data_IF_140438472456
#
_entry.id   IF_140438472456
#
_cell.length_a   1.000
_cell.length_b   1.000
_cell.length_c   1.000
_cell.angle_alpha   90.00
_cell.angle_beta   90.00
_cell.angle_gamma   90.00
#
_symmetry.space_group_name_H-M   'P 1'
#
loop_
_entity.id
_entity.type
_entity.pdbx_description
1 polymer ?
#
# COMPACT_ATOMS: atom_id res chain seq x y z
N UNK A 1 -15.89 -7.12 2.34
CA UNK A 1 -14.54 -8.46 3.27
C UNK A 1 -14.04 -7.07 4.24
N UNK A 2 -13.95 -7.64 5.41
CA UNK A 2 -13.42 -6.46 6.69
C UNK A 2 -12.62 -6.85 6.71
N UNK A 3 -11.59 -5.97 7.82
CA UNK A 3 -9.93 -6.42 8.02
C UNK A 3 -10.52 -7.42 9.07
N UNK A 4 -9.07 -8.40 8.93
CA UNK A 4 -9.47 -9.95 9.53
C UNK A 4 -10.25 -11.01 9.04
N UNK A 5 -10.88 -10.58 7.95
CA UNK A 5 -11.44 -11.98 7.32
C UNK A 5 -10.30 -12.37 6.77
N UNK A 6 -11.00 -14.35 6.65
CA UNK A 6 -9.84 -15.27 6.22
C UNK A 6 -10.25 -15.80 5.11
N UNK A 7 -10.00 -15.25 3.71
CA UNK A 7 -9.93 -16.25 2.58
C UNK A 7 -9.36 -17.29 2.62
N UNK A 8 -10.30 -18.58 2.79
CA UNK A 8 -9.63 -20.10 2.25
C UNK A 8 -10.06 -20.52 0.98
N UNK A 9 -8.20 -21.00 0.35
CA UNK A 9 -8.32 -21.49 -0.77
C UNK A 9 -8.27 -22.75 -0.63
N UNK A 10 -8.81 -23.60 0.25
CA UNK A 10 -8.59 -25.09 0.66
C UNK A 10 -7.59 -25.32 1.68
N UNK A 11 -6.02 -25.68 1.30
CA UNK A 11 -5.05 -26.13 1.75
C UNK A 11 -4.29 -24.88 2.53
N UNK A 12 -4.51 -23.62 2.21
CA UNK A 12 -4.02 -22.09 2.17
C UNK A 12 -5.03 -21.15 2.90
N UNK A 13 -4.91 -20.36 3.89
CA UNK A 13 -5.31 -19.24 4.49
C UNK A 13 -4.83 -17.70 4.35
N UNK A 14 -5.79 -16.65 3.71
CA UNK A 14 -5.05 -15.92 3.89
C UNK A 14 -6.01 -14.82 4.60
N UNK A 15 -5.13 -14.08 5.73
CA UNK A 15 -6.11 -12.88 6.37
C UNK A 15 -5.75 -11.82 5.28
N UNK A 16 -7.32 -11.03 5.34
CA UNK A 16 -7.50 -9.59 4.71
C UNK A 16 -7.08 -8.56 5.71
N UNK A 17 -6.17 -7.75 5.51
CA UNK A 17 -5.33 -6.86 6.50
C UNK A 17 -5.42 -5.43 5.94
N UNK A 18 -6.77 -5.20 6.29
CA UNK A 18 -6.76 -3.86 5.60
C UNK A 18 -5.49 -2.83 5.97
N UNK A 19 -5.08 -1.63 4.76
CA UNK A 19 -4.19 -1.26 4.61
C UNK A 19 -3.85 0.13 4.33
N UNK A 20 -4.75 0.97 4.65
CA UNK A 20 -5.15 2.01 4.01
C UNK A 20 -4.07 3.23 3.61
N UNK A 21 -4.19 4.21 2.26
CA UNK A 21 -2.45 4.89 2.48
C UNK A 21 -2.80 5.24 1.10
N UNK A 22 -1.87 4.28 0.09
CA UNK A 22 -2.39 4.47 -1.11
C UNK A 22 -3.46 4.48 -1.41
N UNK A 23 -4.63 4.05 -1.14
CA UNK A 23 -6.09 4.24 -1.83
C UNK A 23 -6.43 4.21 -0.19
N UNK A 24 -7.95 4.42 -0.44
CA UNK A 24 -9.12 4.16 1.23
C UNK A 24 -8.99 2.92 1.43
N UNK A 25 -9.44 1.64 -0.12
CA UNK A 25 -9.97 0.42 0.21
C UNK A 25 -8.57 -0.42 -0.09
N UNK A 26 -7.24 0.13 0.52
CA UNK A 26 -6.30 -0.82 0.02
C UNK A 26 -5.98 -2.21 0.74
N UNK A 27 -5.18 -2.95 0.77
CA UNK A 27 -5.45 -4.28 1.58
C UNK A 27 -3.93 -4.98 1.21
N UNK A 28 -3.96 -5.62 1.85
CA UNK A 28 -2.91 -6.85 2.18
C UNK A 28 -3.68 -8.16 2.19
N UNK A 29 -2.95 -9.38 1.60
CA UNK A 29 -3.35 -10.38 2.35
C UNK A 29 -2.09 -11.25 2.84
N UNK A 30 -2.45 -11.95 4.24
CA UNK A 30 -1.27 -11.89 4.42
C UNK A 30 -1.27 -13.68 4.83
N UNK A 31 -0.40 -14.86 4.32
CA UNK A 31 -0.31 -15.97 4.76
C UNK A 31 0.57 -16.11 5.49
N UNK A 32 0.05 -16.30 7.17
CA UNK A 32 1.00 -16.60 7.80
C UNK A 32 1.62 -17.85 8.70
N UNK A 33 1.09 -18.97 7.47
CA UNK A 33 1.64 -19.95 7.85
C UNK A 33 3.54 -19.92 7.32
N UNK A 34 3.18 -19.86 5.65
CA UNK A 34 4.26 -19.59 4.98
C UNK A 34 5.32 -17.75 4.81
N UNK A 35 4.66 -17.16 5.92
CA UNK A 35 5.10 -16.00 5.93
C UNK A 35 5.43 -14.99 4.66
N UNK A 36 4.09 -15.19 3.64
CA UNK A 36 4.25 -14.51 2.68
C UNK A 36 2.95 -13.28 2.62
N UNK A 37 3.66 -12.16 2.25
CA UNK A 37 2.83 -10.40 2.21
C UNK A 37 2.36 -10.47 0.46
N UNK A 38 1.21 -10.41 0.24
CA UNK A 38 0.45 -10.20 -0.75
C UNK A 38 0.20 -8.73 -0.61
N UNK A 39 1.02 -7.72 -1.08
CA UNK A 39 1.19 -6.57 -0.43
C UNK A 39 0.55 -5.57 -1.66
N UNK A 40 -0.41 -5.71 -2.72
CA UNK A 40 -0.94 -5.14 -3.54
C UNK A 40 0.10 -3.70 -3.61
N UNK A 41 -0.51 -2.50 -4.08
CA UNK A 41 0.01 -1.44 -4.54
C UNK A 41 0.34 -0.98 -2.86
N UNK A 42 -0.02 -1.30 -2.31
CA UNK A 42 0.76 -0.80 -0.64
C UNK A 42 2.32 -0.41 -0.19
N UNK A 43 2.90 -1.51 -1.09
CA UNK A 43 4.19 -1.64 -0.78
C UNK A 43 4.59 -2.43 -1.66
N UNK A 44 5.80 -1.66 -2.44
CA UNK A 44 6.47 -2.32 -3.93
C UNK A 44 8.05 -1.96 -3.76
N UNK A 45 8.91 -2.20 -4.36
CA UNK A 45 10.35 -2.09 -4.72
C UNK A 45 10.31 -1.21 -5.64
N UNK A 46 9.80 0.33 -5.22
CA UNK A 46 10.09 1.12 -5.99
C UNK A 46 9.39 2.89 -5.00
N UNK A 47 8.91 3.66 -5.92
CA UNK A 47 8.12 4.85 -5.06
C UNK A 47 6.75 4.46 -4.95
N UNK A 48 6.55 4.38 -3.04
CA UNK A 48 5.40 4.66 -2.96
C UNK A 48 4.52 6.01 -3.41
N UNK A 49 3.55 5.58 -3.96
CA UNK A 49 2.86 6.75 -4.54
C UNK A 49 1.58 7.26 -3.50
N UNK A 50 1.23 8.56 -2.92
CA UNK A 50 0.60 9.08 -1.65
C UNK A 50 -0.37 10.41 -2.53
N UNK A 51 0.10 10.27 -3.13
CA UNK A 51 -0.46 11.92 -3.88
C UNK A 51 -1.87 12.19 -4.88
N UNK A 52 -1.70 10.69 -5.18
CA UNK A 52 -3.40 10.43 -5.97
C UNK A 52 -4.42 10.84 -4.89
N UNK A 53 -5.75 11.24 -5.32
CA UNK A 53 -7.04 11.84 -5.31
C UNK A 53 -7.34 11.38 -3.85
N UNK A 54 -7.57 10.21 -3.39
CA UNK A 54 -7.60 9.56 -2.39
C UNK A 54 -6.52 8.43 -1.75
N UNK A 55 -5.30 8.76 -2.26
CA UNK A 55 -4.18 8.38 -1.05
C UNK A 55 -4.40 9.56 0.59
N UNK A 56 -3.88 9.00 1.59
CA UNK A 56 -3.66 9.41 2.41
C UNK A 56 -2.80 9.18 3.38
N UNK A 57 -2.01 9.96 3.94
CA UNK A 57 -0.27 10.04 4.50
C UNK A 57 -0.75 9.88 5.59
N UNK A 58 -1.08 10.46 6.37
CA UNK A 58 -1.55 9.59 8.01
C UNK A 58 -2.21 8.42 8.14
N UNK A 59 -2.90 7.90 7.29
CA UNK A 59 -3.29 6.19 7.42
C UNK A 59 -1.76 5.88 6.57
N UNK A 60 -1.65 6.40 5.76
CA UNK A 60 -0.26 5.51 5.23
C UNK A 60 0.95 5.20 5.62
N UNK A 61 1.37 6.18 6.72
CA UNK A 61 2.34 5.96 8.10
C UNK A 61 1.80 4.62 8.94
N UNK A 62 0.58 5.16 9.21
CA UNK A 62 -0.07 3.68 10.06
C UNK A 62 0.46 2.47 9.09
N UNK A 63 0.03 2.62 8.09
CA UNK A 63 0.11 0.73 7.33
C UNK A 63 1.43 0.61 7.19
N UNK A 64 2.39 1.91 7.49
CA UNK A 64 4.02 1.56 7.47
C UNK A 64 4.27 0.90 8.59
N UNK A 65 4.27 1.21 9.63
CA UNK A 65 4.34 1.18 11.29
C UNK A 65 3.90 -0.84 11.49
N UNK A 66 2.25 -0.65 10.80
CA UNK A 66 2.18 -2.00 10.71
C UNK A 66 2.53 -2.95 10.17
N UNK A 67 3.39 -2.74 8.68
CA UNK A 67 4.46 -3.27 7.88
C UNK A 67 5.58 -3.90 8.79
N UNK A 68 6.44 -2.71 9.34
CA UNK A 68 7.21 -2.75 10.10
C UNK A 68 7.04 -4.18 11.41
N UNK A 69 6.11 -3.64 11.88
CA UNK A 69 5.25 -4.63 12.99
C UNK A 69 5.39 -6.25 12.44
N UNK A 70 5.07 -6.42 11.43
CA UNK A 70 5.14 -8.09 11.12
C UNK A 70 6.42 -8.28 10.46
N UNK A 71 7.29 -7.48 9.91
CA UNK A 71 9.06 -7.95 9.83
C UNK A 71 9.49 -7.96 11.21
N UNK A 72 9.23 -7.17 12.51
CA UNK A 72 9.94 -7.43 13.41
C UNK A 72 9.43 -8.69 14.42
N UNK A 73 7.94 -9.10 13.90
CA UNK A 73 7.40 -10.23 14.87
C UNK A 73 7.63 -11.38 13.95
N UNK A 74 8.82 -11.46 12.72
CA UNK A 74 9.01 -12.34 11.95
C UNK A 74 7.84 -13.27 11.17
N UNK A 75 6.74 -12.68 10.87
CA UNK A 75 5.33 -13.03 10.50
C UNK A 75 5.94 -12.66 8.88
N UNK A 76 6.80 -11.98 8.25
CA UNK A 76 6.75 -12.07 6.79
C UNK A 76 8.42 -12.14 6.59
N UNK A 77 8.11 -13.06 5.69
CA UNK A 77 9.94 -13.25 5.26
C UNK A 77 10.16 -13.09 3.53
N UNK A 78 8.93 -13.09 2.66
CA UNK A 78 8.47 -12.83 1.67
C UNK A 78 7.57 -11.53 1.10
N UNK A 79 7.46 -10.99 -0.25
CA UNK A 79 6.23 -9.78 -0.05
C UNK A 79 6.16 -10.09 -1.64
N UNK A 80 4.86 -10.32 -2.33
CA UNK A 80 4.74 -10.24 -3.67
C UNK A 80 3.82 -9.23 -3.56
N UNK A 81 4.27 -7.92 -4.57
CA UNK A 81 3.66 -6.78 -4.96
C UNK A 81 2.77 -6.45 -6.07
N UNK A 82 1.96 -5.76 -6.14
CA UNK A 82 0.81 -5.50 -7.82
C UNK A 82 2.03 -5.03 -8.35
N UNK A 83 2.70 -4.50 -8.44
CA UNK A 83 4.31 -4.11 -8.95
C UNK A 83 5.67 -4.38 -9.06
N UNK A 84 6.73 -4.77 -9.80
CA UNK A 84 7.69 -5.15 -9.38
C UNK A 84 8.14 -6.19 -9.11
N UNK A 85 9.30 -6.55 -8.97
CA UNK A 85 9.73 -7.48 -8.16
C UNK A 85 9.68 -8.52 -6.86
N UNK A 86 9.12 -9.79 -6.66
CA UNK A 86 9.23 -10.30 -5.04
C UNK A 86 10.31 -9.52 -3.94
N UNK A 87 10.45 -9.65 -3.44
CA UNK A 87 11.33 -8.89 -2.32
C UNK A 87 11.14 -9.64 -1.15
N UNK A 88 12.17 -10.20 0.25
CA UNK A 88 12.58 -9.91 1.20
C UNK A 88 11.97 -9.05 2.26
N UNK A 89 11.99 -9.45 3.53
CA UNK A 89 11.32 -8.95 5.06
C UNK A 89 12.07 -7.33 5.02
N UNK A 90 13.82 -7.56 4.75
CA UNK A 90 14.39 -6.64 5.07
C UNK A 90 14.22 -5.90 4.55
N UNK A 91 13.49 -5.59 3.30
CA UNK A 91 13.86 -4.72 1.83
C UNK A 91 12.15 -4.02 2.54
N UNK A 92 11.76 -4.69 2.75
CA UNK A 92 10.16 -4.40 3.45
C UNK A 92 10.18 -3.34 4.68
N UNK A 93 11.37 -3.58 5.60
CA UNK A 93 11.39 -2.74 6.45
C UNK A 93 12.08 -1.46 6.06
N UNK A 94 12.88 -1.31 5.39
CA UNK A 94 13.32 -0.13 4.75
C UNK A 94 12.84 0.73 3.76
N UNK A 95 12.21 -0.16 2.63
CA UNK A 95 10.85 1.11 1.82
C UNK A 95 9.67 1.57 3.47
N UNK A 96 9.34 0.93 4.18
CA UNK A 96 8.25 1.47 5.20
C UNK A 96 9.15 2.06 5.90
N UNK A 97 9.98 2.33 6.69
CA UNK A 97 10.87 3.19 7.40
C UNK A 97 11.43 4.52 6.76
N UNK A 98 11.54 4.12 5.25
CA UNK A 98 11.88 5.52 4.32
C UNK A 98 10.76 6.11 4.13
N UNK A 99 9.94 5.78 3.91
CA UNK A 99 8.62 6.34 3.80
C UNK A 99 8.14 7.10 4.90
N UNK A 100 8.35 6.75 6.02
CA UNK A 100 7.89 7.62 7.29
C UNK A 100 9.27 8.58 7.10
N UNK A 101 10.04 8.25 7.18
CA UNK A 101 11.26 9.45 7.41
C UNK A 101 10.82 10.54 6.57
N UNK A 102 10.20 10.18 4.82
CA UNK A 102 10.24 11.25 4.43
C UNK A 102 9.16 11.90 4.47
N UNK A 103 7.88 11.42 4.88
CA UNK A 103 6.67 11.75 4.98
C UNK A 103 6.56 13.12 6.21
N UNK A 104 7.36 12.94 6.99
CA UNK A 104 7.62 13.94 7.92
C UNK A 104 8.73 15.34 7.44
N UNK A 105 9.09 15.38 6.43
CA UNK A 105 10.03 16.11 5.55
C UNK A 105 9.55 16.64 4.32
N UNK A 106 8.59 16.29 3.99
CA UNK A 106 8.21 17.32 2.61
C UNK A 106 6.37 17.41 2.44
N UNK A 107 5.60 16.91 3.15
CA UNK A 107 3.79 16.70 3.03
C UNK A 107 3.14 18.36 2.91
N UNK A 108 3.87 19.24 3.41
CA UNK A 108 3.15 20.77 3.02
C UNK A 108 2.83 21.59 2.01
N UNK A 109 4.09 21.25 0.94
CA UNK A 109 4.48 22.23 -0.16
C UNK A 109 3.89 21.72 -1.75
N UNK A 110 4.31 20.27 -1.86
CA UNK A 110 4.48 19.66 -2.95
C UNK A 110 3.12 18.85 -3.26
N UNK A 111 2.78 18.47 -2.11
CA UNK A 111 1.26 17.38 -2.19
C UNK A 111 -0.04 18.43 -3.15
N UNK A 112 -0.71 19.25 -2.75
CA UNK A 112 -1.32 20.48 -3.12
C UNK A 112 -1.68 20.38 -4.63
N UNK A 113 -0.65 20.61 -5.30
CA UNK A 113 -0.37 21.10 -7.01
C UNK A 113 -0.54 19.82 -7.44
N UNK A 114 0.27 18.39 -6.76
CA UNK A 114 0.21 17.45 -7.96
C UNK A 114 -1.25 16.62 -7.73
N UNK A 115 -1.84 16.78 -6.41
CA UNK A 115 -3.28 16.45 -6.26
C UNK A 115 -4.02 17.18 -7.29
N UNK A 116 -3.96 18.42 -7.34
CA UNK A 116 -5.24 18.99 -8.37
C UNK A 116 -4.78 18.74 -9.56
N UNK A 117 -3.94 18.57 -10.34
CA UNK A 117 -3.46 18.15 -11.49
C UNK A 117 -3.92 16.44 -11.68
N UNK A 118 -3.85 15.81 -10.78
CA UNK A 118 -4.21 14.37 -11.53
C UNK A 118 -5.54 14.48 -11.37
N UNK A 119 -6.36 14.88 -10.39
CA UNK A 119 -7.59 15.02 -10.36
C UNK A 119 -8.29 15.67 -11.39
N UNK A 120 -7.92 16.88 -12.15
CA UNK A 120 -7.86 16.89 -13.58
C UNK A 120 -7.99 15.98 -14.42
N UNK A 121 -6.54 15.65 -14.76
CA UNK A 121 -6.42 14.76 -15.50
C UNK A 121 -7.77 13.62 -15.25
N UNK A 122 -8.18 13.00 -14.29
CA UNK A 122 -9.10 12.11 -14.51
C UNK A 122 -10.15 12.27 -14.59
N UNK A 123 -10.57 13.70 -14.34
CA UNK A 123 -11.79 14.51 -14.56
C UNK A 123 -11.81 14.00 -16.29
N UNK A 124 -11.07 14.59 -16.87
CA UNK A 124 -10.68 14.70 -18.29
C UNK A 124 -10.76 13.35 -19.31
N UNK A 125 -9.99 12.20 -18.64
CA UNK A 125 -10.36 11.40 -19.13
C UNK A 125 -11.64 10.17 -18.79
N UNK A 126 -12.08 10.85 -17.94
CA UNK A 126 -13.25 10.31 -17.85
C UNK A 126 -14.49 10.68 -18.10
N UNK A 127 -14.31 12.41 -18.56
CA UNK A 127 -15.63 12.58 -19.25
C UNK A 127 -15.42 12.22 -20.84
N UNK A 128 -14.71 11.79 -20.93
CA UNK A 128 -14.41 11.30 -23.18
C UNK A 128 -14.95 9.96 -23.17
N UNK A 129 -15.27 9.70 -21.88
CA UNK A 129 -16.28 8.27 -22.35
C UNK A 129 -17.66 7.95 -21.74
N UNK A 130 -18.16 9.49 -22.03
CA UNK A 130 -19.91 9.63 -21.97
C UNK A 130 -20.14 10.44 -23.14
N UNK A 131 -19.91 10.41 -24.02
CA UNK A 131 -20.60 11.37 -25.63
C UNK A 131 -20.58 10.04 -26.61
N UNK A 132 -21.63 8.91 -26.28
CA UNK A 132 -22.43 8.62 -27.07
C UNK A 132 -23.63 9.34 -27.74
#
# INVERSE_FOLDING_TARGET
MFAGDVISLGDRQLTVMHMPGHSRGSICLHDREHKILFSGDVVYDGSMIDWLPYSNVSDYVVSCQRLMELVDRGLVEKVLPGHFNIFGAERLYRLASNYISKAGICHKVSTCAMRSIASIALHLTNSRGTSS
#
